data_IF_419342961378
#
_entry.id   IF_419342961378
#
_cell.length_a   1.000
_cell.length_b   1.000
_cell.length_c   1.000
_cell.angle_alpha   90.00
_cell.angle_beta   90.00
_cell.angle_gamma   90.00
#
_symmetry.space_group_name_H-M   'P 1'
#
loop_
_entity.id
_entity.type
_entity.pdbx_description
1 polymer ?
#
# COMPACT_ATOMS: atom_id res chain seq x y z
N UNK A 1 27.41 10.15 -1.65
CA UNK A 1 27.48 10.22 -2.90
C UNK A 1 26.22 9.73 -3.16
N UNK A 2 24.91 11.05 -3.39
CA UNK A 2 23.43 10.46 -3.57
C UNK A 2 23.48 10.39 -5.10
N UNK A 3 23.01 9.22 -5.58
CA UNK A 3 23.19 9.24 -7.38
C UNK A 3 21.42 9.34 -7.21
N UNK A 4 20.94 10.18 -7.60
CA UNK A 4 19.43 10.29 -7.92
C UNK A 4 18.90 9.56 -8.62
N UNK A 5 17.85 8.88 -8.16
CA UNK A 5 16.84 8.23 -8.69
C UNK A 5 16.03 8.36 -9.70
N UNK A 6 16.13 8.50 -11.01
CA UNK A 6 15.30 9.36 -12.09
C UNK A 6 13.66 8.57 -11.42
N UNK A 7 12.87 8.83 -11.03
CA UNK A 7 11.13 8.64 -10.58
C UNK A 7 10.44 9.03 -11.73
N UNK A 8 9.93 8.55 -12.40
CA UNK A 8 8.81 8.86 -13.55
C UNK A 8 7.45 8.19 -13.11
N UNK A 9 6.55 9.36 -12.34
CA UNK A 9 5.27 8.78 -11.86
C UNK A 9 3.97 9.20 -12.45
N UNK A 10 2.98 8.06 -13.63
CA UNK A 10 2.24 9.00 -14.01
C UNK A 10 1.06 8.24 -12.97
N UNK A 11 -0.05 9.59 -13.16
CA UNK A 11 -0.90 9.39 -12.35
C UNK A 11 -1.94 8.73 -12.91
N UNK A 12 -2.96 8.02 -12.61
CA UNK A 12 -4.36 8.10 -13.47
C UNK A 12 -5.23 7.65 -12.28
N UNK A 13 -5.64 8.86 -12.15
CA UNK A 13 -7.50 9.47 -11.46
C UNK A 13 -8.51 8.57 -11.93
N UNK A 14 -8.94 7.66 -10.99
CA UNK A 14 -10.07 6.47 -11.24
C UNK A 14 -11.24 7.16 -10.20
N UNK A 15 -12.07 7.62 -10.87
CA UNK A 15 -13.56 7.99 -9.42
C UNK A 15 -13.92 6.77 -9.63
N UNK A 16 -14.18 6.19 -8.05
CA UNK A 16 -15.20 5.50 -7.77
C UNK A 16 -15.81 5.89 -6.76
N UNK A 17 -17.17 6.12 -7.00
CA UNK A 17 -18.62 6.64 -6.34
C UNK A 17 -18.90 5.65 -5.43
N UNK A 18 -18.39 5.12 -4.11
CA UNK A 18 -19.75 4.65 -3.66
C UNK A 18 -21.15 4.88 -2.55
N UNK A 19 -21.97 4.31 -2.42
CA UNK A 19 -23.18 5.16 -2.41
C UNK A 19 -23.20 5.54 -1.22
N UNK A 20 -22.53 5.40 -0.14
CA UNK A 20 -22.90 5.63 1.41
C UNK A 20 -21.58 6.55 1.87
N UNK A 21 -21.43 7.93 1.79
CA UNK A 21 -21.63 8.67 2.38
C UNK A 21 -20.20 9.70 3.66
N UNK A 22 -19.13 8.24 3.23
CA UNK A 22 -17.95 8.18 4.23
C UNK A 22 -16.90 8.69 3.65
N UNK A 23 -16.17 9.40 3.81
CA UNK A 23 -14.95 10.00 3.06
C UNK A 23 -13.96 8.49 3.42
N UNK A 24 -13.91 7.86 1.96
CA UNK A 24 -13.38 6.81 2.01
C UNK A 24 -12.25 7.38 1.01
N UNK A 25 -10.89 6.77 1.58
CA UNK A 25 -10.00 6.49 0.99
C UNK A 25 -9.71 6.87 -0.59
N UNK A 26 -9.85 8.14 -1.21
CA UNK A 26 -9.43 7.78 -3.08
C UNK A 26 -8.21 7.24 -2.78
N UNK A 27 -8.19 5.85 -3.10
CA UNK A 27 -6.98 5.17 -3.61
C UNK A 27 -6.42 5.75 -4.98
N UNK A 28 -5.38 7.20 -5.09
CA UNK A 28 -5.16 7.79 -5.87
C UNK A 28 -3.99 6.31 -6.78
N UNK A 29 -4.34 5.67 -8.00
CA UNK A 29 -3.43 4.71 -8.05
C UNK A 29 -2.54 5.65 -9.32
N UNK A 30 -1.23 6.11 -8.49
CA UNK A 30 -0.16 6.33 -9.29
C UNK A 30 0.87 5.36 -9.65
N UNK A 31 0.75 5.22 -10.77
CA UNK A 31 1.66 4.10 -11.40
C UNK A 31 3.20 4.35 -11.83
N UNK A 32 4.35 3.68 -10.53
CA UNK A 32 5.56 4.45 -10.86
C UNK A 32 6.25 3.09 -11.39
N UNK A 33 7.06 4.09 -12.42
CA UNK A 33 7.98 2.95 -13.18
C UNK A 33 9.42 2.62 -12.58
N UNK A 34 10.58 1.79 -11.96
CA UNK A 34 11.75 2.22 -11.16
C UNK A 34 12.43 1.24 -12.52
N UNK A 35 13.89 1.99 -12.93
CA UNK A 35 14.37 1.08 -13.57
C UNK A 35 15.43 0.91 -12.28
N UNK A 36 16.17 -0.41 -12.16
CA UNK A 36 16.74 -0.69 -10.83
C UNK A 36 18.15 -1.46 -11.23
N UNK A 37 19.39 -1.14 -10.59
CA UNK A 37 20.33 -1.86 -10.77
C UNK A 37 19.89 -3.07 -9.75
N UNK A 38 20.98 -4.19 -10.30
CA UNK A 38 21.01 -5.52 -10.18
C UNK A 38 21.61 -6.14 -8.79
N UNK A 39 22.57 -4.47 -8.59
CA UNK A 39 23.92 -4.84 -7.32
C UNK A 39 22.50 -4.49 -5.93
N UNK A 40 21.60 -4.11 -6.32
CA UNK A 40 20.35 -3.45 -5.16
C UNK A 40 19.80 -5.20 -4.46
N UNK A 41 20.24 -4.99 -2.98
CA UNK A 41 19.65 -5.67 -2.54
C UNK A 41 18.26 -5.64 -2.09
N UNK A 42 17.99 -4.65 -2.07
CA UNK A 42 16.19 -4.47 -1.95
C UNK A 42 15.39 -4.99 -3.24
N UNK A 43 15.88 -4.60 -4.22
CA UNK A 43 15.01 -4.41 -6.11
C UNK A 43 15.16 -6.55 -5.50
N UNK A 44 16.31 -7.27 -5.59
CA UNK A 44 16.19 -8.26 -5.49
C UNK A 44 15.69 -9.31 -4.34
N UNK A 45 15.01 -8.64 -3.23
CA UNK A 45 14.32 -8.79 -2.85
C UNK A 45 12.83 -8.70 -3.01
N UNK A 46 12.55 -7.79 -3.86
CA UNK A 46 11.50 -6.75 -4.50
C UNK A 46 10.49 -6.44 -3.43
N UNK A 47 11.24 -5.58 -2.49
CA UNK A 47 10.43 -5.18 -1.26
C UNK A 47 10.09 -4.17 -1.72
N UNK A 48 9.08 -3.29 -0.63
CA UNK A 48 8.29 -2.05 -1.17
C UNK A 48 7.49 -1.75 0.20
N UNK A 49 7.44 -0.64 0.07
CA UNK A 49 6.53 0.42 0.87
C UNK A 49 5.30 0.00 1.23
N UNK A 50 4.54 -1.01 0.45
CA UNK A 50 3.34 -1.48 0.76
C UNK A 50 3.33 -2.39 0.36
N UNK A 51 1.81 -3.28 1.74
CA UNK A 51 1.79 -4.94 1.51
C UNK A 51 1.54 -5.45 0.40
N UNK A 52 2.34 -6.21 -0.41
CA UNK A 52 2.36 -6.49 -1.56
C UNK A 52 2.16 -8.68 -1.78
N UNK A 53 0.98 -8.93 -2.49
CA UNK A 53 1.29 -10.20 -2.10
C UNK A 53 1.37 -10.90 -3.78
N UNK A 54 2.32 -11.80 -3.83
CA UNK A 54 2.44 -12.78 -4.84
C UNK A 54 1.39 -12.99 -5.78
N UNK A 55 1.13 -12.67 -6.83
CA UNK A 55 0.07 -13.40 -7.95
C UNK A 55 0.40 -14.28 -8.68
N UNK A 56 -0.03 -15.01 -9.05
CA UNK A 56 0.32 -16.27 -10.16
C UNK A 56 0.04 -15.41 -11.43
N UNK A 57 0.61 -14.94 -12.43
CA UNK A 57 0.51 -14.89 -13.33
C UNK A 57 0.83 -15.68 -14.48
N UNK A 58 1.53 -16.94 -14.45
CA UNK A 58 1.81 -18.25 -15.41
C UNK A 58 3.12 -17.72 -16.18
N UNK A 59 3.52 -17.09 -15.61
CA UNK A 59 5.11 -16.36 -16.38
C UNK A 59 6.50 -16.23 -15.40
N UNK A 60 7.33 -17.27 -15.02
CA UNK A 60 8.30 -17.55 -14.39
C UNK A 60 9.42 -16.33 -14.44
N UNK A 61 9.45 -14.90 -15.51
CA UNK A 61 10.19 -14.32 -15.92
C UNK A 61 9.84 -12.88 -15.16
N UNK A 62 8.31 -12.99 -15.08
CA UNK A 62 7.55 -11.62 -14.42
C UNK A 62 7.25 -11.45 -13.01
N UNK A 63 7.75 -11.47 -12.30
CA UNK A 63 7.29 -10.91 -10.78
C UNK A 63 6.26 -10.26 -10.72
N UNK A 64 4.62 -10.56 -10.51
CA UNK A 64 3.43 -10.08 -10.24
C UNK A 64 2.96 -9.80 -8.64
N UNK A 65 3.16 -8.84 -8.66
CA UNK A 65 2.51 -8.93 -7.11
C UNK A 65 1.65 -7.43 -7.39
N UNK A 66 0.63 -7.79 -5.86
CA UNK A 66 -0.87 -7.06 -5.92
C UNK A 66 -1.03 -6.73 -4.60
N UNK A 67 -1.33 -5.34 -4.45
CA UNK A 67 -1.50 -4.61 -3.16
C UNK A 67 -2.84 -5.70 -2.29
N UNK A 68 -2.29 -4.99 -0.66
CA UNK A 68 -3.53 -6.00 0.14
C UNK A 68 -4.07 -4.96 0.70
N UNK A 69 -3.69 -3.52 0.40
CA UNK A 69 -4.58 -2.60 1.20
C UNK A 69 -3.66 -2.27 2.56
N UNK A 70 -4.73 -1.75 3.15
CA UNK A 70 -4.45 -1.01 4.53
C UNK A 70 -5.44 -1.68 5.99
N UNK A 71 -4.85 -1.83 7.02
CA UNK A 71 -5.81 -2.59 7.71
C UNK A 71 -6.45 -1.04 8.62
N UNK A 72 -7.66 -0.84 8.77
CA UNK A 72 -8.03 0.33 9.66
C UNK A 72 -7.94 -0.54 11.39
N UNK A 73 -7.58 -0.32 12.44
CA UNK A 73 -7.67 -0.38 13.52
C UNK A 73 -9.15 0.03 14.05
N UNK A 74 -10.67 -0.12 13.95
CA UNK A 74 -11.65 0.32 14.23
C UNK A 74 -12.30 0.75 13.30
N UNK A 75 -13.56 0.54 12.56
CA UNK A 75 -14.53 0.94 11.86
C UNK A 75 -15.25 1.61 12.32
N UNK A 76 -15.18 1.91 13.34
CA UNK A 76 -15.91 2.84 14.26
C UNK A 76 -15.36 4.12 14.65
N UNK A 77 -14.61 4.30 13.96
CA UNK A 77 -14.35 5.65 14.46
C UNK A 77 -13.33 6.07 15.42
N UNK A 78 -12.50 5.28 16.27
CA UNK A 78 -11.77 5.07 17.44
C UNK A 78 -10.42 5.34 16.64
N UNK A 79 -10.35 6.55 17.60
CA UNK A 79 -8.39 6.66 17.25
C UNK A 79 -7.83 7.40 18.39
N UNK A 80 -6.56 7.47 18.37
CA UNK A 80 -5.96 8.62 19.41
C UNK A 80 -6.77 9.76 19.27
N UNK A 81 -6.65 10.96 20.44
CA UNK A 81 -6.65 12.03 20.54
C UNK A 81 -5.47 12.46 20.43
N UNK A 82 -4.82 12.87 19.08
CA UNK A 82 -3.42 13.87 18.79
C UNK A 82 -3.47 15.26 19.28
N UNK A 83 -3.10 15.87 20.19
CA UNK A 83 -2.60 17.37 20.48
C UNK A 83 -4.23 17.64 20.94
N UNK A 84 -3.89 18.88 21.98
CA UNK A 84 -4.91 20.04 21.89
C UNK A 84 -6.42 20.20 21.30
N UNK A 85 -6.06 19.92 19.84
CA UNK A 85 -7.10 20.19 18.80
C UNK A 85 -8.28 19.41 18.52
N UNK A 86 -8.13 18.14 19.15
CA UNK A 86 -9.05 17.51 18.74
C UNK A 86 -9.39 16.59 17.86
N UNK A 87 -7.61 16.28 16.96
CA UNK A 87 -8.04 15.62 15.85
C UNK A 87 -7.62 14.16 16.28
N UNK A 88 -8.61 13.36 15.64
CA UNK A 88 -8.61 12.01 16.10
C UNK A 88 -8.04 11.12 15.15
N UNK A 89 -6.79 10.57 15.53
CA UNK A 89 -5.30 9.73 14.65
C UNK A 89 -6.51 8.45 13.97
N UNK A 90 -6.47 7.57 13.40
CA UNK A 90 -6.70 6.07 13.04
C UNK A 90 -5.18 5.14 13.24
N UNK A 91 -5.56 4.21 13.45
CA UNK A 91 -4.41 3.32 13.77
C UNK A 91 -4.80 2.21 12.51
N UNK A 92 -3.82 2.64 11.76
CA UNK A 92 -3.52 2.47 10.25
C UNK A 92 -2.14 1.04 10.78
N UNK A 93 -2.77 -0.35 10.67
CA UNK A 93 -1.85 -1.55 10.55
C UNK A 93 -1.00 -2.22 9.05
N UNK A 94 -0.25 -2.65 8.85
CA UNK A 94 0.50 -3.33 7.56
C UNK A 94 -0.23 -4.80 7.57
N UNK A 95 -1.17 -5.21 6.73
CA UNK A 95 -1.57 -6.68 6.89
C UNK A 95 -0.44 -7.50 6.73
N UNK A 96 -0.67 -8.62 7.34
CA UNK A 96 -0.01 -9.51 6.78
C UNK A 96 -0.21 -10.36 5.40
N UNK A 97 0.77 -10.55 4.70
CA UNK A 97 1.26 -11.42 3.38
C UNK A 97 0.64 -12.79 3.72
N UNK A 98 0.42 -13.75 4.86
CA UNK A 98 0.22 -14.66 5.21
C UNK A 98 -1.52 -14.65 5.21
N UNK A 99 -2.13 -15.44 4.26
CA UNK A 99 -4.01 -15.13 4.28
C UNK A 99 -4.44 -16.02 5.90
N UNK A 100 -3.30 -16.86 6.46
CA UNK A 100 -3.71 -17.60 7.59
C UNK A 100 -3.32 -16.44 8.62
N UNK A 101 -2.33 -15.82 8.63
CA UNK A 101 -2.25 -14.73 9.49
C UNK A 101 -3.38 -13.71 9.63
N UNK A 102 -3.25 -13.23 8.19
CA UNK A 102 -4.04 -11.80 7.83
C UNK A 102 -5.98 -12.13 8.84
N UNK A 103 -6.37 -13.42 8.31
CA UNK A 103 -7.75 -14.04 9.25
C UNK A 103 -7.68 -13.80 10.56
N UNK A 104 -6.08 -13.61 11.25
CA UNK A 104 -6.12 -13.32 12.89
C UNK A 104 -6.16 -11.72 13.03
N UNK A 105 -5.69 -10.93 12.28
CA UNK A 105 -5.62 -9.91 12.53
C UNK A 105 -6.68 -8.63 12.38
N UNK A 106 -8.19 -9.94 12.40
CA UNK A 106 -9.52 -8.66 12.27
C UNK A 106 -10.11 -9.69 13.57
#
# INVERSE_FOLDING_TARGET
>A
MTLGQQQQSRTVAESFATSHGRLSVLAQRSLSLYLYSDASEEVRRHTSGWAMRNTNNHNVRVLKKSCLGVLLLCSAGCGLPIGEGGDIKQICLRPAICDKARRKQC
#
